data_IF_727939170228
#
_entry.id   IF_727939170228
#
_cell.length_a   1.000
_cell.length_b   1.000
_cell.length_c   1.000
_cell.angle_alpha   90.00
_cell.angle_beta   90.00
_cell.angle_gamma   90.00
#
_symmetry.space_group_name_H-M   'P 1'
#
loop_
_entity.id
_entity.type
_entity.pdbx_description
1 polymer ?
#
# COMPACT_ATOMS: atom_id res chain seq x y z
N UNK A 1 -10.41 -0.49 6.54
CA UNK A 1 -11.12 -0.04 7.44
C UNK A 1 -12.81 -0.36 6.66
N UNK A 2 -13.20 0.52 5.29
CA UNK A 2 -14.46 -0.12 5.16
C UNK A 2 -15.27 -1.22 5.81
N UNK A 3 -14.75 -2.35 5.56
CA UNK A 3 -15.56 -3.44 6.07
C UNK A 3 -16.09 -3.47 7.25
N UNK A 4 -14.62 -2.87 8.42
CA UNK A 4 -15.53 -2.90 9.68
C UNK A 4 -16.64 -2.19 9.95
N UNK A 5 -16.52 -0.87 9.00
CA UNK A 5 -17.79 -0.03 9.45
C UNK A 5 -18.62 -0.67 8.85
N UNK A 6 -19.31 -1.21 7.84
CA UNK A 6 -20.01 -2.04 7.52
C UNK A 6 -20.09 -3.51 8.50
N UNK A 7 -19.76 -3.94 8.86
CA UNK A 7 -19.82 -5.26 9.76
C UNK A 7 -20.38 -4.51 10.91
N UNK A 8 -20.17 -3.55 11.59
CA UNK A 8 -20.97 -2.61 12.75
C UNK A 8 -22.11 -1.82 12.21
N UNK A 9 -22.35 -1.19 11.16
CA UNK A 9 -23.75 -1.01 10.52
C UNK A 9 -24.90 -1.99 10.02
N UNK A 10 -24.19 -3.57 10.33
CA UNK A 10 -25.26 -4.73 10.19
C UNK A 10 -25.11 -5.01 8.59
N UNK A 11 -24.20 -4.42 7.96
CA UNK A 11 -24.07 -4.09 6.47
C UNK A 11 -23.27 -5.08 6.08
N UNK A 12 -23.83 -6.43 5.05
CA UNK A 12 -22.53 -7.37 4.75
C UNK A 12 -21.58 -6.81 3.48
N UNK A 13 -20.66 -6.75 3.97
CA UNK A 13 -19.36 -6.10 2.84
C UNK A 13 -19.75 -6.68 1.52
N UNK A 14 -19.53 -6.44 0.31
CA UNK A 14 -19.65 -6.49 -0.89
C UNK A 14 -18.55 -7.68 -1.06
N UNK A 15 -18.80 -8.50 -2.09
CA UNK A 15 -17.61 -9.80 -2.42
C UNK A 15 -16.10 -9.11 -3.07
N UNK A 16 -16.51 -8.01 -3.62
CA UNK A 16 -15.38 -6.95 -4.40
C UNK A 16 -14.60 -6.27 -3.38
N UNK A 17 -15.24 -6.05 -2.46
CA UNK A 17 -14.93 -5.29 -1.31
C UNK A 17 -12.93 -5.67 -0.63
N UNK A 18 -11.97 -4.58 -0.78
CA UNK A 18 -10.61 -5.86 -0.31
C UNK A 18 -10.56 -4.92 1.35
N UNK A 19 -10.16 -5.89 1.59
CA UNK A 19 -9.53 -5.59 3.40
C UNK A 19 -10.51 -6.61 4.11
N UNK A 20 -10.28 -6.49 5.31
CA UNK A 20 -10.86 -7.51 6.25
C UNK A 20 -11.76 -6.38 7.41
N UNK A 21 -12.88 -6.62 8.47
CA UNK A 21 -12.91 -6.63 9.59
C UNK A 21 -12.13 -6.47 10.85
N UNK A 22 -11.41 -5.28 10.91
CA UNK A 22 -10.62 -5.07 12.22
C UNK A 22 -11.25 -5.27 13.73
N UNK A 23 -12.16 -5.11 13.55
CA UNK A 23 -13.33 -5.64 14.57
C UNK A 23 -13.07 -7.28 15.24
N UNK A 24 -13.19 -8.16 13.85
CA UNK A 24 -12.47 -9.77 14.37
C UNK A 24 -11.53 -10.01 15.49
N UNK A 25 -11.71 -10.92 16.40
CA UNK A 25 -10.72 -11.15 17.42
C UNK A 25 -9.47 -11.89 16.38
N UNK A 26 -8.04 -11.37 17.28
CA UNK A 26 -7.03 -11.17 16.25
C UNK A 26 -6.10 -12.79 15.91
N UNK A 27 -6.66 -13.70 16.88
CA UNK A 27 -6.62 -14.93 16.57
C UNK A 27 -7.47 -16.17 15.37
N UNK A 28 -8.44 -14.88 14.88
CA UNK A 28 -9.52 -14.76 13.67
C UNK A 28 -9.00 -13.92 12.41
N UNK A 29 -8.01 -13.28 13.19
CA UNK A 29 -7.47 -12.62 11.24
C UNK A 29 -6.48 -13.23 10.68
N UNK A 30 -6.37 -13.36 9.63
CA UNK A 30 -5.29 -14.40 8.83
C UNK A 30 -3.72 -13.44 9.00
N UNK A 31 -3.62 -12.89 9.87
CA UNK A 31 -2.26 -12.05 10.64
C UNK A 31 -0.49 -12.63 9.67
N UNK A 32 -0.62 -13.20 9.77
CA UNK A 32 0.44 -14.28 9.30
C UNK A 32 1.28 -14.59 7.78
N UNK A 33 0.23 -14.13 7.32
CA UNK A 33 0.58 -13.97 5.79
C UNK A 33 0.30 -12.24 4.95
N UNK A 34 0.00 -11.23 6.19
CA UNK A 34 -0.43 -10.42 5.90
C UNK A 34 0.47 -9.07 5.07
N UNK A 35 0.38 -9.02 3.87
CA UNK A 35 1.35 -7.93 3.33
C UNK A 35 0.72 -6.15 3.18
N UNK A 36 1.96 -5.61 3.65
CA UNK A 36 1.03 -3.83 3.56
C UNK A 36 1.70 -3.36 2.66
N UNK A 37 0.73 -2.59 1.55
CA UNK A 37 1.97 -1.75 0.62
C UNK A 37 1.40 -0.58 1.03
N UNK A 38 2.73 0.33 0.87
CA UNK A 38 2.73 1.58 1.16
C UNK A 38 3.65 2.57 -0.43
N UNK A 39 2.79 3.25 -0.63
CA UNK A 39 3.40 4.10 -1.77
C UNK A 39 3.39 5.48 -1.32
N UNK A 40 4.49 6.47 -1.62
CA UNK A 40 4.52 8.10 -1.59
C UNK A 40 4.73 8.34 -3.19
N UNK A 41 4.53 9.10 -3.80
CA UNK A 41 4.75 9.85 -4.79
C UNK A 41 4.76 11.41 -4.58
N UNK A 42 5.80 12.26 -4.35
CA UNK A 42 5.87 13.97 -3.67
C UNK A 42 7.13 14.27 -4.09
N UNK A 43 6.82 15.83 -4.37
CA UNK A 43 8.17 16.24 -5.09
C UNK A 43 9.24 15.99 -5.61
N UNK A 44 8.81 14.36 -6.34
CA UNK A 44 10.52 13.76 -6.81
C UNK A 44 10.50 12.69 -6.34
N UNK A 45 10.04 12.87 -4.93
CA UNK A 45 10.31 11.58 -4.24
C UNK A 45 9.50 10.14 -4.22
N UNK A 46 10.24 9.44 -4.80
CA UNK A 46 8.72 7.82 -5.13
C UNK A 46 9.44 7.10 -4.49
N UNK A 47 8.44 6.61 -3.59
CA UNK A 47 9.15 5.29 -2.14
C UNK A 47 8.31 4.93 -2.78
N UNK A 48 8.38 3.46 -2.59
CA UNK A 48 7.71 1.90 -2.38
C UNK A 48 7.81 1.09 -0.88
N UNK A 49 7.13 0.81 -0.09
CA UNK A 49 7.37 -0.37 0.72
C UNK A 49 6.45 -1.01 0.88
N UNK A 50 7.20 -2.30 1.31
CA UNK A 50 6.48 -3.57 1.55
C UNK A 50 6.72 -3.98 3.19
N UNK A 51 5.43 -4.41 3.82
CA UNK A 51 5.92 -4.65 4.93
C UNK A 51 5.16 -5.89 5.43
N UNK A 52 5.51 -6.84 5.83
CA UNK A 52 5.12 -8.43 6.74
C UNK A 52 5.40 -8.53 7.97
N UNK A 53 4.56 -9.68 8.62
CA UNK A 53 5.00 -9.43 9.95
C UNK A 53 6.67 -9.48 10.68
N UNK A 54 7.33 -10.02 9.75
CA UNK A 54 8.88 -9.30 9.75
C UNK A 54 9.43 -8.61 9.54
N UNK A 55 9.51 -9.05 7.95
CA UNK A 55 10.66 -7.79 7.17
C UNK A 55 9.62 -6.27 6.71
N UNK A 56 10.34 -5.69 6.67
CA UNK A 56 10.13 -4.10 5.59
C UNK A 56 11.29 -4.22 4.54
N UNK A 57 10.79 -3.91 2.80
CA UNK A 57 11.07 -3.60 2.10
C UNK A 57 10.98 -1.98 1.62
N UNK A 58 11.86 -1.42 1.25
CA UNK A 58 11.78 0.39 0.93
C UNK A 58 12.39 0.27 -0.64
N UNK A 59 11.58 0.63 -1.63
CA UNK A 59 12.51 0.84 -2.42
C UNK A 59 12.28 2.41 -3.28
N UNK A 60 13.62 3.50 -3.60
CA UNK A 60 13.65 4.43 -3.74
C UNK A 60 14.07 4.73 -5.08
N UNK A 61 12.87 5.80 -5.77
CA UNK A 61 13.40 6.37 -6.80
C UNK A 61 15.23 6.60 -6.86
N UNK A 62 15.62 6.10 -8.02
CA UNK A 62 16.98 6.87 -8.60
C UNK A 62 17.00 8.23 -8.61
N UNK A 63 18.11 8.80 -7.84
CA UNK A 63 18.62 10.01 -7.54
C UNK A 63 16.94 10.76 -6.20
N UNK A 64 16.66 9.99 -5.58
CA UNK A 64 15.82 10.32 -4.69
C UNK A 64 16.18 11.83 -4.33
N UNK A 65 15.29 12.26 -3.96
CA UNK A 65 15.73 13.99 -3.39
C UNK A 65 16.44 14.06 -1.88
N UNK A 66 15.39 13.32 -1.50
CA UNK A 66 16.22 12.68 0.10
C UNK A 66 17.27 12.02 0.56
N UNK A 67 17.93 11.74 -0.87
CA UNK A 67 19.25 11.03 -0.84
C UNK A 67 19.17 9.35 -0.06
N UNK A 68 17.98 8.95 -0.15
CA UNK A 68 17.83 7.70 0.10
C UNK A 68 18.50 6.27 -0.67
N UNK A 69 19.20 5.29 -0.20
CA UNK A 69 19.57 4.30 -1.18
C UNK A 69 18.56 3.93 -1.71
N UNK A 70 18.76 3.28 -2.93
CA UNK A 70 17.78 2.88 -3.85
C UNK A 70 16.77 1.52 -3.31
N UNK A 71 17.21 1.16 -2.39
CA UNK A 71 16.91 -0.28 -1.73
C UNK A 71 17.40 -0.58 -0.67
N UNK A 72 15.98 -0.59 0.29
CA UNK A 72 16.35 -1.10 1.96
C UNK A 72 15.76 -2.18 2.43
N UNK A 73 16.50 -2.52 3.09
CA UNK A 73 15.65 -4.16 3.74
C UNK A 73 15.96 -3.99 5.27
N UNK A 74 14.45 -4.62 5.85
CA UNK A 74 14.97 -4.21 7.07
C UNK A 74 14.28 -5.60 8.02
N UNK A 75 14.91 -6.23 9.52
CA UNK A 75 14.01 -7.56 10.02
C UNK A 75 13.33 -6.45 10.90
N UNK A 76 11.99 -5.95 10.98
CA UNK A 76 11.53 -5.16 11.60
C UNK A 76 10.63 -6.25 13.02
N UNK A 77 11.08 -7.49 13.22
CA UNK A 77 10.36 -8.24 14.08
C UNK A 77 11.70 -8.61 14.88
N UNK A 78 13.06 -7.83 14.93
CA UNK A 78 14.28 -7.83 15.83
C UNK A 78 15.02 -6.85 15.63
N UNK A 79 14.85 -5.67 14.89
CA UNK A 79 15.13 -4.16 14.59
C UNK A 79 13.68 -3.16 14.12
N UNK A 80 12.70 -3.13 15.92
CA UNK A 80 11.87 -2.18 15.03
C UNK A 80 11.99 -0.72 15.27
N UNK A 81 13.14 -0.39 15.13
CA UNK A 81 13.74 1.05 15.18
C UNK A 81 14.20 1.07 13.59
N UNK A 82 14.31 0.16 13.04
CA UNK A 82 14.96 0.26 11.46
C UNK A 82 16.44 0.33 11.04
N UNK A 83 16.85 0.38 12.13
CA UNK A 83 18.64 0.79 12.24
C UNK A 83 19.54 0.47 11.29
N UNK A 84 19.30 -1.38 11.27
CA UNK A 84 20.42 -1.83 10.10
C UNK A 84 19.79 -2.40 8.73
N UNK A 85 20.31 -2.05 7.61
CA UNK A 85 19.82 -2.26 6.07
C UNK A 85 20.48 -3.21 6.29
N UNK A 86 19.92 -4.59 5.96
CA UNK A 86 20.30 -6.03 5.40
C UNK A 86 19.92 -6.24 3.91
N UNK A 87 20.24 -5.55 3.63
CA UNK A 87 19.69 -5.65 1.72
C UNK A 87 21.01 -5.88 0.96
N UNK A 88 22.54 -5.59 1.37
CA UNK A 88 23.16 -6.55 0.92
C UNK A 88 23.61 -7.60 1.59
N UNK A 89 23.20 -7.75 3.10
CA UNK A 89 23.23 -9.05 3.88
C UNK A 89 22.41 -10.43 3.07
N UNK A 90 21.32 -9.68 2.79
CA UNK A 90 20.02 -10.55 2.46
C UNK A 90 19.34 -10.44 1.53
N UNK A 91 20.07 -10.23 0.17
CA UNK A 91 19.84 -9.89 -0.92
C UNK A 91 18.80 -10.76 -1.81
N UNK A 92 19.02 -12.15 -1.51
CA UNK A 92 17.92 -13.00 -1.89
C UNK A 92 16.16 -12.85 -1.41
N UNK A 93 16.38 -12.55 -0.03
CA UNK A 93 15.11 -12.21 0.68
C UNK A 93 14.62 -10.29 0.06
N UNK A 94 15.13 -9.97 -0.36
CA UNK A 94 15.10 -8.47 -0.83
C UNK A 94 14.62 -8.89 -2.36
N UNK A 95 15.29 -9.73 -2.95
CA UNK A 95 14.68 -10.06 -4.00
C UNK A 95 13.34 -10.68 -4.39
N UNK A 96 12.96 -11.87 -3.06
CA UNK A 96 11.47 -12.71 -2.99
C UNK A 96 10.35 -11.34 -2.29
N UNK A 97 10.80 -10.39 -1.77
CA UNK A 97 9.88 -9.52 -1.20
C UNK A 97 9.25 -8.03 -2.32
N UNK A 98 10.62 -8.38 -3.43
CA UNK A 98 10.50 -7.73 -4.55
C UNK A 98 9.44 -8.12 -5.21
N UNK A 99 9.40 -9.27 -5.54
CA UNK A 99 8.24 -10.37 -6.62
C UNK A 99 6.92 -10.17 -6.06
N UNK A 100 6.96 -10.40 -4.49
CA UNK A 100 5.97 -9.87 -4.15
C UNK A 100 5.05 -9.38 -3.71
N UNK A 101 5.98 -8.04 -4.05
CA UNK A 101 5.40 -6.34 -4.28
C UNK A 101 4.52 -5.96 -5.33
N UNK A 102 6.02 -6.36 -6.26
CA UNK A 102 5.13 -6.93 -8.35
C UNK A 102 3.70 -7.25 -7.97
N UNK A 103 3.73 -8.31 -7.73
CA UNK A 103 2.68 -9.26 -7.72
C UNK A 103 1.30 -9.09 -7.60
N UNK A 104 1.18 -8.38 -6.20
CA UNK A 104 0.50 -7.65 -5.27
C UNK A 104 -0.37 -6.63 -6.05
N UNK A 105 0.88 -5.53 -6.71
CA UNK A 105 0.57 -4.24 -7.18
C UNK A 105 -0.45 -4.83 -8.79
N UNK A 106 0.18 -5.86 -9.32
CA UNK A 106 -0.43 -6.25 -10.41
C UNK A 106 -1.94 -6.58 -10.26
N UNK A 107 -2.05 -7.58 -9.59
CA UNK A 107 -3.59 -7.97 -8.86
C UNK A 107 -4.09 -6.81 -8.19
N UNK A 108 -3.97 -5.57 -7.99
CA UNK A 108 -4.80 -4.46 -7.61
C UNK A 108 -4.79 -3.77 -9.09
N UNK A 109 -4.20 -3.65 -9.75
CA UNK A 109 -4.27 -2.81 -10.95
C UNK A 109 -5.44 -3.38 -12.03
N UNK A 110 -5.08 -5.08 -12.37
CA UNK A 110 -6.02 -5.55 -12.88
C UNK A 110 -7.01 -5.30 -12.53
N UNK A 111 -7.65 -5.68 -11.15
CA UNK A 111 -9.10 -4.97 -10.55
C UNK A 111 -9.37 -3.65 -10.64
N UNK A 112 -8.81 -2.90 -10.36
CA UNK A 112 -8.97 -1.39 -10.71
C UNK A 112 -9.24 -0.89 -12.46
N UNK A 113 -8.76 -1.60 -13.44
CA UNK A 113 -9.36 -1.65 -14.49
C UNK A 113 -10.66 -2.25 -14.66
N UNK A 114 -10.73 -3.00 -13.91
CA UNK A 114 -12.31 -3.57 -14.30
C UNK A 114 -13.25 -3.14 -13.72
N UNK A 115 -13.28 -1.87 -12.63
CA UNK A 115 -14.13 -1.13 -11.42
C UNK A 115 -14.12 0.57 -12.03
N UNK A 116 -13.25 0.83 -13.27
CA UNK A 116 -13.48 2.33 -13.02
C UNK A 116 -13.56 2.78 -14.60
N UNK A 117 -14.97 3.00 -14.81
CA UNK A 117 -15.55 3.98 -16.29
C UNK A 117 -14.99 5.08 -15.17
N UNK A 118 -14.37 6.31 -16.16
CA UNK A 118 -14.31 7.82 -15.34
C UNK A 118 -15.89 8.39 -15.34
N UNK A 119 -16.06 8.50 -14.19
CA UNK A 119 -17.06 9.16 -13.63
C UNK A 119 -16.79 10.27 -14.66
N UNK A 120 -17.97 10.40 -15.60
CA UNK A 120 -18.08 12.03 -16.48
C UNK A 120 -18.72 13.02 -15.24
N UNK A 121 -18.01 14.06 -14.70
CA UNK A 121 -18.79 14.61 -14.09
C UNK A 121 -19.52 15.81 -14.31
N UNK A 122 -20.77 16.27 -13.64
CA UNK A 122 -21.51 17.56 -14.27
C UNK A 122 -20.84 18.39 -14.33
N UNK A 123 -21.40 19.29 -15.06
CA UNK A 123 -20.38 20.59 -15.05
C UNK A 123 -20.16 21.40 -13.73
N UNK A 124 -21.71 21.49 -12.76
CA UNK A 124 -21.65 21.75 -11.80
C UNK A 124 -20.80 21.47 -10.63
N UNK A 125 -20.39 19.99 -10.85
CA UNK A 125 -19.44 19.03 -9.73
C UNK A 125 -17.90 19.79 -10.37
N UNK A 126 -17.66 20.05 -12.01
CA UNK A 126 -16.81 20.59 -12.21
C UNK A 126 -16.45 22.16 -11.46
N UNK A 127 -17.38 22.83 -12.12
CA UNK A 127 -17.31 24.07 -11.22
C UNK A 127 -17.35 24.06 -10.04
N UNK A 128 -17.65 23.39 -8.89
CA UNK A 128 -17.59 23.01 -7.63
C UNK A 128 -15.71 23.00 -7.29
N UNK A 129 -15.14 21.93 -7.66
CA UNK A 129 -14.38 21.42 -7.75
C UNK A 129 -13.03 21.85 -8.25
N UNK A 130 -13.09 23.38 -9.44
CA UNK A 130 -12.44 24.20 -9.64
C UNK A 130 -12.34 25.55 -8.41
N UNK A 131 -13.20 25.80 -7.73
CA UNK A 131 -13.53 26.84 -6.74
C UNK A 131 -12.87 25.82 -5.54
N UNK A 132 -12.81 24.56 -5.39
CA UNK A 132 -12.14 24.13 -3.96
C UNK A 132 -10.33 24.13 -4.68
N UNK A 133 -10.33 24.51 -6.07
CA UNK A 133 -8.37 24.20 -6.28
C UNK A 133 -7.95 23.04 -6.87
N UNK A 134 -9.26 22.43 -7.14
CA UNK A 134 -8.63 21.04 -7.57
C UNK A 134 -8.19 20.88 -8.96
N UNK A 135 -8.66 21.16 -9.51
CA UNK A 135 -8.77 21.75 -11.62
C UNK A 135 -8.44 23.22 -11.63
N UNK A 136 -7.56 22.70 -12.88
CA UNK A 136 -7.34 24.27 -13.48
C UNK A 136 -8.06 24.34 -14.67
#
# INVERSE_FOLDING_TARGET
MAPTLLARAGIRPPAAMQGIDLAMPLDQRAEKDRISLAEEDHEGNVLRSLRTAQWKLIDANPKNPRGLPPEELFDVANDPGETQNLNQERADRAGELRAQAEATQQVARSRAAGSGGAAELSDAQQEALKALGYAE
#
